data_IF_975744690992
#
_entry.id   IF_975744690992
#
_cell.length_a   1.000
_cell.length_b   1.000
_cell.length_c   1.000
_cell.angle_alpha   90.00
_cell.angle_beta   90.00
_cell.angle_gamma   90.00
#
_symmetry.space_group_name_H-M   'P 1'
#
loop_
_entity.id
_entity.type
_entity.pdbx_description
1 polymer ?
#
# COMPACT_ATOMS: atom_id res chain seq x y z
N UNK A 1 -23.30 -6.21 -11.84
CA UNK A 1 -22.09 -6.93 -12.53
C UNK A 1 -20.91 -6.09 -12.50
N UNK A 2 -19.68 -6.60 -11.25
CA UNK A 2 -18.57 -5.66 -11.29
C UNK A 2 -17.60 -6.19 -12.76
N UNK A 3 -17.09 -5.42 -13.07
CA UNK A 3 -15.42 -6.05 -13.70
C UNK A 3 -15.25 -6.69 -12.96
N UNK A 4 -14.73 -8.48 -13.77
CA UNK A 4 -13.74 -8.94 -13.74
C UNK A 4 -12.55 -9.40 -14.45
N UNK A 5 -11.55 -9.32 -14.03
CA UNK A 5 -10.10 -9.83 -14.68
C UNK A 5 -9.43 -11.40 -14.61
N UNK A 6 -9.30 -11.57 -15.09
CA UNK A 6 -8.65 -12.82 -15.00
C UNK A 6 -6.91 -13.00 -15.33
N UNK A 7 -6.06 -12.69 -14.73
CA UNK A 7 -4.50 -12.69 -15.22
C UNK A 7 -4.16 -13.93 -15.18
N UNK A 8 -4.16 -14.85 -14.69
CA UNK A 8 -3.87 -16.32 -14.14
C UNK A 8 -4.85 -17.10 -14.29
N UNK A 9 -4.85 -18.35 -14.90
CA UNK A 9 -5.72 -19.56 -15.12
C UNK A 9 -5.66 -20.05 -13.32
N UNK A 10 -6.64 -20.60 -13.48
CA UNK A 10 -6.26 -21.71 -12.32
C UNK A 10 -5.45 -22.90 -11.60
N UNK A 11 -4.94 -23.60 -13.16
CA UNK A 11 -3.85 -24.31 -13.11
C UNK A 11 -2.40 -23.33 -13.28
N UNK A 12 -2.56 -22.30 -13.58
CA UNK A 12 -1.12 -21.14 -13.46
C UNK A 12 -0.64 -20.77 -12.16
N UNK A 13 -2.05 -20.74 -11.69
CA UNK A 13 -2.09 -20.35 -9.89
C UNK A 13 -1.53 -21.68 -9.43
N UNK A 14 -1.75 -22.74 -9.15
CA UNK A 14 -1.20 -23.67 -8.36
C UNK A 14 0.27 -24.13 -9.70
N UNK A 15 0.78 -23.56 -10.59
CA UNK A 15 2.16 -23.88 -11.27
C UNK A 15 2.53 -23.11 -10.58
N UNK A 16 2.62 -21.92 -10.18
CA UNK A 16 2.81 -20.75 -9.26
C UNK A 16 3.47 -21.23 -7.71
N UNK A 17 2.25 -21.94 -7.18
CA UNK A 17 2.45 -22.25 -6.03
C UNK A 17 3.42 -23.35 -5.99
N UNK A 18 3.37 -24.68 -6.73
CA UNK A 18 4.31 -25.65 -7.45
C UNK A 18 6.06 -25.17 -7.35
N UNK A 19 6.01 -24.30 -7.90
CA UNK A 19 7.57 -23.07 -8.19
C UNK A 19 7.89 -23.10 -6.77
N UNK A 20 6.75 -21.96 -6.18
CA UNK A 20 7.36 -21.63 -5.09
C UNK A 20 7.73 -22.84 -4.32
N UNK A 21 6.72 -23.58 -3.82
CA UNK A 21 7.39 -24.89 -2.95
C UNK A 21 8.23 -25.06 -3.29
N UNK A 22 9.17 -25.59 -4.50
CA UNK A 22 10.16 -25.91 -4.79
C UNK A 22 11.34 -24.91 -4.55
N UNK A 23 11.12 -23.58 -4.77
CA UNK A 23 12.16 -22.39 -3.95
C UNK A 23 12.20 -22.91 -2.88
N UNK A 24 11.28 -22.60 -2.24
CA UNK A 24 11.67 -22.92 -0.50
C UNK A 24 12.01 -24.02 0.02
N UNK A 25 11.88 -24.98 -0.95
CA UNK A 25 12.84 -26.65 -0.58
C UNK A 25 14.25 -26.98 -1.21
N UNK A 26 14.05 -27.00 -2.10
CA UNK A 26 15.46 -26.82 -2.81
C UNK A 26 16.41 -25.95 -2.65
N UNK A 27 16.47 -25.09 -3.09
CA UNK A 27 16.89 -23.38 -2.76
C UNK A 27 17.27 -22.97 -1.67
N UNK A 28 16.01 -22.65 -0.70
CA UNK A 28 15.71 -22.45 0.55
C UNK A 28 15.79 -20.93 0.87
N UNK A 29 16.00 -20.05 2.05
CA UNK A 29 16.10 -18.78 1.87
C UNK A 29 17.23 -18.58 3.42
N UNK A 30 17.53 -17.50 3.12
CA UNK A 30 19.05 -17.32 4.07
C UNK A 30 17.85 -16.54 5.36
N UNK A 31 18.49 -16.90 6.39
CA UNK A 31 17.94 -15.74 7.87
C UNK A 31 18.86 -15.29 8.77
N UNK A 32 19.22 -13.98 8.46
CA UNK A 32 19.98 -13.29 9.40
C UNK A 32 19.75 -13.30 10.90
N UNK A 33 18.71 -13.96 11.23
CA UNK A 33 17.75 -13.72 12.29
C UNK A 33 18.13 -15.43 13.10
N UNK A 34 18.72 -15.41 14.20
CA UNK A 34 18.95 -16.78 15.02
C UNK A 34 17.58 -17.38 15.26
N UNK A 35 16.87 -16.12 15.86
CA UNK A 35 15.55 -17.28 16.51
C UNK A 35 14.44 -17.53 14.81
N UNK A 36 14.45 -16.61 14.36
CA UNK A 36 13.91 -17.62 12.96
C UNK A 36 14.31 -18.79 12.59
N UNK A 37 15.78 -19.10 12.76
CA UNK A 37 16.19 -20.52 11.99
C UNK A 37 15.92 -21.35 13.07
N UNK A 38 15.73 -20.79 14.61
CA UNK A 38 15.46 -21.99 15.67
C UNK A 38 13.97 -22.50 15.65
N UNK A 39 13.12 -21.20 14.87
CA UNK A 39 11.76 -21.74 14.70
C UNK A 39 11.66 -22.65 13.35
N UNK A 40 12.09 -22.20 12.62
CA UNK A 40 11.58 -23.19 11.46
C UNK A 40 12.49 -24.45 11.60
N UNK A 41 14.23 -24.71 12.55
CA UNK A 41 14.11 -26.13 12.83
C UNK A 41 13.12 -26.93 13.62
N UNK A 42 13.19 -26.18 15.07
CA UNK A 42 11.93 -26.58 15.45
C UNK A 42 10.61 -27.17 15.49
N UNK A 43 10.14 -26.86 14.15
CA UNK A 43 8.82 -27.23 12.89
C UNK A 43 9.47 -28.30 12.04
N UNK A 44 10.64 -28.41 11.61
CA UNK A 44 10.99 -29.63 10.88
C UNK A 44 11.47 -29.35 9.94
N UNK A 45 12.22 -27.59 9.29
CA UNK A 45 13.07 -27.39 8.87
C UNK A 45 14.44 -28.27 8.33
N UNK A 46 14.96 -28.05 7.59
CA UNK A 46 16.44 -28.31 7.28
C UNK A 46 17.37 -27.22 7.36
N UNK A 47 18.22 -27.11 8.68
CA UNK A 47 18.62 -25.71 8.95
C UNK A 47 20.09 -26.56 8.32
N UNK A 48 20.62 -25.19 7.48
CA UNK A 48 22.31 -24.91 7.07
C UNK A 48 22.75 -23.78 8.48
N UNK A 49 23.21 -24.06 9.21
CA UNK A 49 23.65 -23.07 10.28
C UNK A 49 24.79 -22.53 9.63
N UNK A 50 25.69 -22.86 9.08
CA UNK A 50 26.98 -22.48 8.59
C UNK A 50 26.51 -20.97 7.67
N UNK A 51 25.73 -21.73 6.45
CA UNK A 51 25.26 -20.74 5.44
C UNK A 51 23.85 -19.96 6.18
N UNK A 52 23.09 -20.18 7.20
CA UNK A 52 22.39 -19.68 7.88
C UNK A 52 21.33 -19.64 6.57
N UNK A 53 20.69 -20.72 6.34
CA UNK A 53 20.16 -21.13 5.07
C UNK A 53 18.81 -21.89 5.78
N UNK A 54 17.81 -21.78 5.82
CA UNK A 54 16.99 -22.49 5.98
C UNK A 54 15.64 -23.25 4.60
N UNK A 55 15.72 -24.62 4.46
CA UNK A 55 14.87 -25.57 3.58
C UNK A 55 13.87 -25.99 3.94
N UNK A 56 12.65 -25.17 3.64
CA UNK A 56 11.18 -25.36 4.25
C UNK A 56 10.36 -26.15 3.41
N UNK A 57 10.06 -27.19 4.28
CA UNK A 57 8.98 -28.25 3.48
C UNK A 57 7.47 -27.82 3.26
N UNK A 58 6.60 -28.61 2.34
CA UNK A 58 5.25 -28.12 2.06
C UNK A 58 4.32 -28.18 3.35
N UNK A 59 4.98 -28.97 4.36
CA UNK A 59 4.28 -28.88 5.32
C UNK A 59 4.31 -27.62 6.34
N UNK A 60 5.07 -27.35 6.39
CA UNK A 60 5.55 -25.94 7.69
C UNK A 60 4.57 -24.84 6.35
N UNK A 61 4.68 -24.76 4.94
CA UNK A 61 3.77 -23.73 4.51
C UNK A 61 2.37 -24.16 4.88
N UNK A 62 2.08 -24.95 4.30
CA UNK A 62 0.69 -25.99 4.76
C UNK A 62 0.15 -25.34 6.31
N UNK A 63 0.83 -25.21 7.13
CA UNK A 63 1.00 -25.08 8.60
C UNK A 63 0.36 -24.02 9.00
N UNK A 64 1.69 -22.91 8.19
CA UNK A 64 1.27 -21.61 8.23
C UNK A 64 0.09 -20.75 7.47
N UNK A 65 -0.05 -21.19 6.94
CA UNK A 65 -1.45 -20.79 6.15
C UNK A 65 -2.80 -21.41 6.50
N UNK A 66 -2.65 -22.48 7.50
CA UNK A 66 -3.91 -23.32 8.19
C UNK A 66 -4.16 -22.03 9.08
N UNK A 67 -3.10 -21.28 9.97
CA UNK A 67 -3.36 -20.47 11.19
C UNK A 67 -3.35 -19.08 10.72
N UNK A 68 -2.71 -18.56 9.22
CA UNK A 68 -2.76 -16.74 9.16
C UNK A 68 -4.66 -16.52 9.06
N UNK A 69 -5.21 -15.58 9.59
CA UNK A 69 -6.42 -15.30 9.18
C UNK A 69 -6.74 -14.95 8.33
N UNK A 70 -8.21 -15.11 7.75
CA UNK A 70 -8.49 -15.77 6.26
C UNK A 70 -9.69 -14.13 6.07
N UNK A 71 -10.03 -13.27 7.11
CA UNK A 71 -10.00 -12.05 7.60
C UNK A 71 -9.98 -11.17 8.62
N UNK A 72 -9.80 -9.79 8.73
CA UNK A 72 -9.64 -9.44 9.85
C UNK A 72 -10.05 -7.69 9.42
N UNK A 73 -10.21 -6.87 10.40
CA UNK A 73 -10.34 -5.29 10.31
C UNK A 73 -8.94 -4.37 10.44
N UNK A 74 -8.62 -3.80 9.40
CA UNK A 74 -7.76 -2.82 9.61
C UNK A 74 -8.57 -1.72 10.71
N UNK A 75 -8.12 -1.29 11.89
CA UNK A 75 -8.38 -0.34 13.04
C UNK A 75 -7.85 0.89 12.55
N UNK A 76 -8.13 1.98 13.46
CA UNK A 76 -7.60 3.08 13.17
C UNK A 76 -7.78 4.06 14.68
N UNK A 77 -7.47 5.19 14.88
CA UNK A 77 -7.38 5.93 16.03
C UNK A 77 -8.57 6.48 15.91
N UNK A 78 -9.45 7.15 15.34
CA UNK A 78 -10.82 7.27 14.72
C UNK A 78 -11.90 6.06 13.95
N UNK A 79 -12.14 5.55 14.91
CA UNK A 79 -12.90 3.72 14.78
C UNK A 79 -14.04 4.15 13.14
N UNK A 80 -13.94 5.45 12.74
CA UNK A 80 -14.85 5.75 11.32
C UNK A 80 -13.82 5.42 10.28
N UNK A 81 -12.70 5.33 10.35
CA UNK A 81 -11.83 4.99 9.74
C UNK A 81 -11.20 3.43 8.79
N UNK A 82 -11.92 2.52 10.49
CA UNK A 82 -12.17 0.80 10.42
C UNK A 82 -12.25 0.41 8.92
N UNK A 83 -11.47 -0.41 8.54
CA UNK A 83 -11.38 -0.86 6.98
C UNK A 83 -11.60 -2.83 7.26
N UNK A 84 -12.49 -3.35 6.56
CA UNK A 84 -12.63 -4.68 6.55
C UNK A 84 -11.51 -5.24 5.69
N UNK A 85 -10.79 -6.31 6.23
CA UNK A 85 -10.40 -7.09 4.78
C UNK A 85 -10.60 -8.64 4.88
N UNK A 86 -11.15 -9.78 3.49
CA UNK A 86 -11.09 -8.42 1.96
C UNK A 86 -11.92 -7.96 2.12
N UNK A 87 -11.53 -6.79 1.38
CA UNK A 87 -12.88 -5.60 0.73
C UNK A 87 -13.38 -5.64 -0.37
N UNK A 88 -14.60 -5.59 -0.72
CA UNK A 88 -15.09 -5.75 -2.14
C UNK A 88 -14.76 -4.71 -3.08
N UNK A 89 -13.81 -3.67 -2.58
CA UNK A 89 -13.42 -2.43 -3.56
C UNK A 89 -12.08 -2.07 -3.03
N UNK A 90 -10.93 -2.29 -3.94
CA UNK A 90 -9.46 -1.53 -3.79
C UNK A 90 -9.79 -0.17 -3.26
N UNK A 91 -9.08 -0.24 -2.51
CA UNK A 91 -8.58 1.65 -1.84
C UNK A 91 -6.86 1.93 -1.55
N UNK A 92 -6.68 2.64 -0.89
CA UNK A 92 -5.35 3.20 -1.31
C UNK A 92 -4.28 3.54 -0.47
N UNK A 93 -3.28 3.25 -0.58
CA UNK A 93 -2.80 3.79 1.05
C UNK A 93 -1.41 4.66 0.51
N UNK A 94 -0.76 5.60 1.35
CA UNK A 94 0.13 6.10 0.86
C UNK A 94 1.80 5.50 0.25
N UNK A 95 2.46 5.86 -0.25
CA UNK A 95 3.83 5.53 -0.74
C UNK A 95 4.51 5.86 0.67
N UNK A 96 5.42 5.11 0.72
CA UNK A 96 6.75 5.40 1.84
C UNK A 96 7.73 5.68 1.81
N UNK A 97 8.31 6.50 2.99
CA UNK A 97 9.86 6.19 2.85
C UNK A 97 10.84 7.18 1.46
N UNK A 98 10.17 8.04 1.22
CA UNK A 98 10.73 8.45 -0.12
C UNK A 98 12.01 8.97 0.44
N UNK A 99 13.43 9.60 -0.67
CA UNK A 99 14.39 10.01 -0.05
C UNK A 99 14.35 11.91 -0.22
N UNK A 100 13.15 12.19 -1.03
CA UNK A 100 13.03 13.45 -1.02
C UNK A 100 11.57 13.92 -0.73
N UNK A 101 11.64 15.15 -1.09
CA UNK A 101 10.12 15.73 -1.14
C UNK A 101 10.38 17.17 -1.56
N UNK A 102 9.41 17.21 -2.98
CA UNK A 102 9.34 18.36 -3.17
C UNK A 102 8.68 19.79 -2.42
N UNK A 103 9.34 20.63 -1.94
CA UNK A 103 9.09 21.50 -1.04
C UNK A 103 7.95 22.24 -1.64
N UNK A 104 6.26 22.10 -0.84
CA UNK A 104 5.48 22.98 -1.64
C UNK A 104 5.45 24.15 -2.07
N UNK A 105 6.01 25.19 -0.64
CA UNK A 105 5.95 26.47 -1.59
C UNK A 105 6.96 27.27 -2.62
N UNK A 106 8.33 26.18 -2.23
CA UNK A 106 9.71 26.83 -3.03
C UNK A 106 9.46 26.25 -4.72
N UNK A 107 8.52 25.04 -4.47
CA UNK A 107 8.75 23.93 -5.62
C UNK A 107 10.59 23.07 -5.69
N UNK A 108 10.98 23.53 -4.64
CA UNK A 108 12.33 23.10 -4.77
C UNK A 108 12.08 21.26 -4.29
N UNK A 109 13.13 20.48 -4.68
CA UNK A 109 13.66 19.07 -4.20
C UNK A 109 14.84 19.12 -3.42
N UNK A 110 14.31 18.68 -1.99
CA UNK A 110 15.23 18.16 -0.80
C UNK A 110 14.96 17.41 -0.38
N UNK A 111 15.96 16.93 0.73
CA UNK A 111 15.68 15.59 1.44
C UNK A 111 14.16 15.81 2.35
N UNK A 112 13.94 14.89 2.34
CA UNK A 112 12.25 14.74 3.31
C UNK A 112 13.08 14.82 4.24
N UNK A 113 11.69 15.55 5.49
CA UNK A 113 11.61 15.79 6.85
C UNK A 113 10.57 15.20 7.38
N UNK A 114 10.30 15.27 9.12
CA UNK A 114 9.05 14.64 9.56
C UNK A 114 7.94 16.28 9.28
N UNK A 115 8.35 16.98 9.13
CA UNK A 115 7.45 18.36 8.71
C UNK A 115 6.30 18.24 6.84
N UNK A 116 7.31 17.22 6.43
CA UNK A 116 6.55 16.89 4.82
C UNK A 116 5.68 16.09 5.14
N UNK A 117 6.52 14.40 6.14
CA UNK A 117 5.42 13.68 6.29
C UNK A 117 4.22 14.19 7.25
N UNK A 118 4.27 15.68 7.78
CA UNK A 118 3.43 16.10 8.60
C UNK A 118 2.08 16.03 7.45
N UNK A 119 2.29 17.21 6.33
CA UNK A 119 1.56 17.53 5.75
C UNK A 119 1.19 16.87 4.87
N UNK A 120 1.54 15.64 4.55
CA UNK A 120 1.53 14.45 3.72
C UNK A 120 0.26 13.72 4.42
N UNK A 121 0.73 13.55 5.57
CA UNK A 121 -0.41 12.74 6.06
C UNK A 121 -1.42 13.61 6.12
N UNK A 122 -1.54 15.26 6.34
CA UNK A 122 -2.70 16.01 6.24
C UNK A 122 -3.82 15.90 4.89
N UNK A 123 -3.04 16.10 3.44
CA UNK A 123 -3.67 15.96 2.92
C UNK A 123 -4.06 14.59 2.29
N UNK A 124 -3.44 13.82 2.45
CA UNK A 124 -4.25 11.75 2.68
C UNK A 124 -5.56 11.73 3.23
N UNK A 125 -5.49 12.55 4.51
CA UNK A 125 -6.43 12.44 5.50
C UNK A 125 -7.87 12.99 4.66
N UNK A 126 -7.51 14.19 3.79
CA UNK A 126 -8.65 14.47 3.18
C UNK A 126 -9.23 13.81 2.17
N UNK A 127 -8.43 12.51 1.53
CA UNK A 127 -8.47 11.78 0.57
C UNK A 127 -9.25 10.48 0.64
N UNK A 128 -10.25 10.59 0.00
CA UNK A 128 -11.75 9.64 0.34
C UNK A 128 -11.32 8.36 -0.02
N UNK A 129 -10.42 8.34 -0.94
CA UNK A 129 -9.93 6.65 -1.23
C UNK A 129 -9.14 6.16 -0.70
N UNK A 130 -7.89 6.85 0.03
CA UNK A 130 -7.10 6.85 0.93
C UNK A 130 -7.39 6.00 2.08
N UNK A 131 -6.88 4.58 2.88
CA UNK A 131 -7.65 3.94 4.14
C UNK A 131 -5.74 3.71 4.86
N UNK A 132 -4.86 3.74 4.08
CA UNK A 132 -4.25 3.50 5.19
C UNK A 132 -2.63 4.50 4.95
N UNK A 133 -2.40 5.11 5.94
CA UNK A 133 -1.27 5.95 6.22
C UNK A 133 0.35 5.10 6.41
N UNK A 134 1.23 5.60 5.56
CA UNK A 134 2.59 5.35 5.63
C UNK A 134 3.46 6.76 5.37
N UNK A 135 4.21 6.41 6.42
CA UNK A 135 5.15 8.14 6.74
C UNK A 135 5.72 8.22 5.40
N UNK A 136 5.14 8.88 4.58
CA UNK A 136 6.14 9.33 2.77
C UNK A 136 7.18 9.52 2.25
N UNK A 137 8.13 9.84 3.29
CA UNK A 137 9.43 10.20 3.49
C UNK A 137 10.28 10.10 4.74
N UNK A 138 11.81 9.25 4.08
CA UNK A 138 12.42 9.48 5.36
C UNK A 138 12.53 10.91 6.14
N UNK A 139 12.03 10.61 7.56
CA UNK A 139 12.47 11.74 8.08
C UNK A 139 14.14 12.36 8.61
N UNK A 140 15.03 12.75 7.59
CA UNK A 140 16.28 13.15 7.39
C UNK A 140 16.84 14.35 8.25
N UNK A 141 15.78 14.99 8.83
CA UNK A 141 15.69 15.90 10.30
C UNK A 141 15.78 15.45 11.86
N UNK A 142 15.74 14.00 11.66
CA UNK A 142 15.59 13.20 13.17
C UNK A 142 16.83 12.10 13.04
N UNK A 143 17.20 11.67 14.02
CA UNK A 143 18.39 10.81 14.37
C UNK A 143 18.08 9.30 13.54
N UNK A 144 19.05 8.57 12.98
CA UNK A 144 19.19 7.79 12.14
C UNK A 144 18.51 6.47 13.26
N UNK A 145 18.95 6.53 14.11
CA UNK A 145 18.59 4.96 15.23
C UNK A 145 16.98 5.28 15.58
N UNK A 146 16.55 6.07 15.87
CA UNK A 146 15.08 6.74 16.15
C UNK A 146 13.99 6.87 15.21
N UNK A 147 14.65 7.12 13.86
CA UNK A 147 13.68 7.67 12.81
C UNK A 147 12.63 7.06 12.44
N UNK A 148 12.81 6.00 12.30
CA UNK A 148 11.88 5.08 12.06
C UNK A 148 10.23 5.46 13.39
N UNK A 149 10.90 5.85 14.55
CA UNK A 149 10.15 5.90 15.82
C UNK A 149 9.10 7.21 15.88
N UNK A 150 9.74 8.68 14.92
CA UNK A 150 9.40 9.90 14.45
C UNK A 150 8.71 9.65 13.64
N UNK A 151 8.61 8.60 12.39
CA UNK A 151 8.11 8.92 11.54
C UNK A 151 6.43 7.77 11.49
N UNK A 152 6.72 6.77 12.41
CA UNK A 152 5.42 6.13 13.26
C UNK A 152 4.70 7.42 13.72
N UNK A 153 4.85 8.15 15.12
CA UNK A 153 4.11 8.86 15.89
C UNK A 153 4.02 10.25 14.71
N UNK A 154 4.88 10.74 13.88
CA UNK A 154 3.99 11.52 12.75
C UNK A 154 2.55 10.91 12.06
N UNK A 155 2.64 9.72 11.77
CA UNK A 155 1.52 9.49 11.57
C UNK A 155 0.07 9.43 12.30
N UNK A 156 0.37 9.02 13.63
CA UNK A 156 -0.70 9.37 14.57
C UNK A 156 -0.86 10.82 15.10
N UNK A 157 0.00 11.60 15.19
CA UNK A 157 -0.64 13.06 14.87
C UNK A 157 -1.29 13.69 13.92
N UNK A 158 -0.85 13.69 12.64
CA UNK A 158 -1.65 13.84 11.81
C UNK A 158 -2.42 13.66 10.63
N UNK A 159 -2.73 11.84 11.22
CA UNK A 159 -3.84 11.28 10.43
C UNK A 159 -4.64 10.81 12.03
N UNK A 160 -6.06 10.13 11.64
CA UNK A 160 -6.75 9.16 12.53
C UNK A 160 -7.06 8.10 11.18
N UNK A 161 -6.56 7.89 10.58
CA UNK A 161 -6.99 6.70 9.50
C UNK A 161 -5.72 5.20 10.19
N UNK A 162 -6.02 4.52 9.29
CA UNK A 162 -5.11 3.44 9.71
C UNK A 162 -3.63 3.41 9.82
N UNK A 163 -2.79 3.29 10.50
CA UNK A 163 -1.31 3.79 10.35
C UNK A 163 -0.27 2.73 10.09
N UNK A 164 0.66 2.60 8.79
CA UNK A 164 1.55 1.25 8.84
C UNK A 164 2.97 2.24 9.21
N UNK A 165 3.89 1.37 9.36
CA UNK A 165 5.26 1.83 8.94
C UNK A 165 6.31 0.36 9.82
N UNK A 166 7.52 1.16 9.28
CA UNK A 166 8.83 -0.28 10.10
C UNK A 166 9.39 0.15 11.18
N UNK A 167 9.98 -0.67 11.44
CA UNK A 167 11.03 -0.59 12.53
C UNK A 167 12.17 -1.93 12.11
N UNK A 168 13.49 -1.20 12.31
CA UNK A 168 14.31 -1.75 11.80
C UNK A 168 15.42 -2.79 12.83
N UNK A 169 15.36 -2.12 14.65
CA UNK A 169 15.70 -2.82 15.08
C UNK A 169 15.31 -3.26 16.17
N UNK A 170 15.47 -3.98 17.27
CA UNK A 170 14.63 -4.98 18.49
C UNK A 170 15.02 -4.01 19.48
N UNK A 171 15.68 -2.65 19.91
CA UNK A 171 15.49 -2.29 20.74
C UNK A 171 14.37 -0.72 20.78
N UNK A 172 13.93 -0.29 19.08
CA UNK A 172 12.61 0.16 19.18
C UNK A 172 11.86 -0.55 19.71
N UNK A 173 11.58 -1.47 19.78
CA UNK A 173 10.33 -2.47 19.95
C UNK A 173 9.74 -1.47 21.26
N UNK A 174 9.84 -1.35 22.25
CA UNK A 174 10.02 -1.33 23.69
C UNK A 174 9.10 0.07 23.43
N UNK A 175 9.77 1.12 22.52
CA UNK A 175 9.47 2.31 22.68
C UNK A 175 7.89 2.76 21.68
N UNK A 176 8.20 1.68 20.41
CA UNK A 176 6.70 1.53 19.55
C UNK A 176 5.67 1.76 20.40
N UNK A 177 5.68 0.29 21.38
CA UNK A 177 5.11 -0.94 22.37
C UNK A 177 3.90 0.70 23.31
N UNK A 178 5.20 1.60 24.19
CA UNK A 178 4.71 2.32 25.19
C UNK A 178 3.76 3.70 24.19
N UNK A 179 4.51 4.11 22.98
CA UNK A 179 3.76 4.95 22.15
C UNK A 179 2.02 4.23 21.63
N UNK A 180 1.81 3.21 21.35
CA UNK A 180 0.72 2.70 20.62
C UNK A 180 -0.21 2.05 21.86
N UNK A 181 0.28 1.87 23.27
CA UNK A 181 -0.46 1.89 24.21
C UNK A 181 -1.19 2.96 24.75
N UNK A 182 -0.06 4.60 24.61
CA UNK A 182 -0.61 5.17 25.10
C UNK A 182 -1.48 6.07 23.89
N UNK A 183 -1.47 5.87 22.95
CA UNK A 183 -2.33 6.58 21.98
C UNK A 183 -3.62 5.59 22.10
N UNK A 184 -3.81 4.30 21.72
CA UNK A 184 -5.04 3.26 22.08
C UNK A 184 -5.78 3.06 23.25
N UNK A 185 -4.59 3.86 24.78
CA UNK A 185 -4.98 3.87 26.36
C UNK A 185 -4.71 2.50 26.53
N UNK A 186 -4.74 1.19 26.13
CA UNK A 186 -4.45 0.16 26.38
C UNK A 186 -3.91 -1.03 25.75
N UNK A 187 -3.20 -1.77 25.90
CA UNK A 187 -2.57 -2.98 25.46
C UNK A 187 -3.77 -4.03 24.79
N UNK A 188 -4.58 -3.59 25.60
CA UNK A 188 -6.01 -4.44 25.03
C UNK A 188 -6.48 -4.40 23.36
N UNK A 189 -6.41 -2.95 23.67
CA UNK A 189 -7.06 -1.60 22.81
C UNK A 189 -6.66 -1.86 21.47
N UNK A 190 -5.07 -2.13 21.67
CA UNK A 190 -3.89 -2.17 20.60
C UNK A 190 -3.58 -3.53 19.75
N UNK A 191 -4.17 -4.83 20.96
CA UNK A 191 -4.24 -5.87 19.94
C UNK A 191 -5.95 -6.26 19.69
N UNK A 192 -6.73 -5.32 20.38
CA UNK A 192 -8.42 -5.69 19.30
C UNK A 192 -8.25 -4.92 17.84
N UNK A 193 -8.25 -3.44 17.87
CA UNK A 193 -8.45 -2.96 17.26
C UNK A 193 -7.83 -3.02 15.85
N UNK A 194 -6.24 -3.48 15.89
CA UNK A 194 -5.17 -2.99 14.68
C UNK A 194 -5.08 -1.81 14.09
N UNK A 195 -5.36 -0.89 15.20
CA UNK A 195 -5.20 0.08 14.60
C UNK A 195 -3.82 1.19 13.66
N UNK A 196 -2.53 -0.43 13.62
CA UNK A 196 -1.54 0.28 13.36
C UNK A 196 -0.91 -1.27 12.88
N UNK A 197 -0.45 -1.05 12.04
CA UNK A 197 -0.48 -2.36 11.23
C UNK A 197 1.92 -2.39 10.75
N UNK A 198 2.17 -3.39 10.97
CA UNK A 198 4.11 -3.19 10.51
C UNK A 198 3.67 -3.42 9.16
N UNK A 199 4.80 -3.18 8.31
CA UNK A 199 5.52 -3.67 7.16
C UNK A 199 6.36 -4.50 7.25
N UNK A 200 6.68 -5.12 6.13
CA UNK A 200 8.15 -6.37 6.29
C UNK A 200 8.71 -6.48 4.99
N UNK A 201 9.69 -5.89 4.99
CA UNK A 201 10.40 -6.32 3.41
C UNK A 201 11.46 -7.37 3.02
N UNK A 202 11.04 -8.36 2.59
CA UNK A 202 12.12 -9.27 2.35
C UNK A 202 13.30 -8.94 1.77
N UNK A 203 14.43 -9.43 1.57
CA UNK A 203 15.33 -9.11 0.56
C UNK A 203 15.60 -9.95 -0.38
N UNK A 204 15.34 -9.13 -1.48
CA UNK A 204 15.56 -10.64 -2.73
C UNK A 204 16.77 -10.48 -2.95
N UNK A 205 16.97 -11.35 -3.65
CA UNK A 205 16.65 -12.39 -3.68
C UNK A 205 16.40 -13.33 -2.05
N UNK A 206 15.09 -14.16 -1.70
CA UNK A 206 14.98 -14.76 -0.64
C UNK A 206 16.23 -15.10 0.56
N UNK A 207 16.33 -13.73 0.98
CA UNK A 207 16.63 -13.39 2.01
C UNK A 207 15.99 -12.19 3.18
N UNK A 208 16.05 -12.71 4.40
CA UNK A 208 15.28 -12.14 5.52
C UNK A 208 16.78 -11.25 6.43
N UNK A 209 16.33 -9.92 6.68
CA UNK A 209 16.72 -9.30 7.72
C UNK A 209 17.22 -9.78 8.81
N UNK A 210 17.81 -9.60 10.08
CA UNK A 210 18.36 -10.03 11.11
C UNK A 210 17.23 -9.27 12.19
N UNK A 211 17.47 -8.11 13.05
CA UNK A 211 17.45 -7.44 13.49
C UNK A 211 16.12 -6.73 13.61
N UNK A 212 15.48 -6.73 12.43
CA UNK A 212 14.05 -6.59 11.72
C UNK A 212 13.08 -7.72 11.96
N UNK A 213 13.68 -8.54 11.66
CA UNK A 213 12.88 -10.01 11.37
C UNK A 213 12.49 -10.19 13.50
N UNK A 214 13.70 -10.28 14.46
CA UNK A 214 13.80 -10.46 15.40
C UNK A 214 12.81 -9.24 16.10
N UNK A 215 12.37 -7.60 15.86
CA UNK A 215 11.52 -6.93 16.41
C UNK A 215 10.35 -7.38 15.86
N UNK A 216 9.93 -7.88 14.68
CA UNK A 216 9.08 -7.76 14.39
C UNK A 216 8.12 -9.55 15.17
N UNK A 217 9.35 -10.28 15.43
CA UNK A 217 8.89 -11.41 16.04
C UNK A 217 8.23 -10.84 17.65
N UNK A 218 8.62 -10.20 18.15
CA UNK A 218 8.64 -9.55 19.49
C UNK A 218 7.36 -8.49 19.74
N UNK A 219 6.97 -7.79 18.43
CA UNK A 219 6.06 -7.12 18.34
C UNK A 219 4.66 -7.99 17.92
N UNK A 220 5.20 -9.70 17.68
CA UNK A 220 4.10 -10.50 17.83
C UNK A 220 3.04 -10.51 19.31
N UNK A 221 3.78 -10.14 19.51
CA UNK A 221 3.04 -10.04 21.49
C UNK A 221 2.25 -9.01 21.33
N UNK A 222 2.16 -7.87 21.16
CA UNK A 222 0.96 -6.84 20.47
C UNK A 222 -0.12 -7.48 19.47
N UNK A 223 -0.12 -8.67 18.53
CA UNK A 223 -0.50 -9.00 17.44
C UNK A 223 -1.15 -8.11 16.93
N UNK A 224 -0.14 -7.22 16.29
CA UNK A 224 0.23 -6.52 15.48
C UNK A 224 0.25 -7.22 13.79
N UNK A 225 -0.89 -6.23 13.34
CA UNK A 225 -0.63 -7.00 11.72
C UNK A 225 0.37 -6.76 11.02
N UNK A 226 0.85 -7.77 10.25
CA UNK A 226 1.99 -7.50 9.46
C UNK A 226 1.50 -7.96 7.87
N UNK A 227 2.23 -6.89 7.43
CA UNK A 227 1.90 -6.80 5.52
C UNK A 227 3.02 -7.12 5.33
N UNK A 228 3.62 -8.01 4.61
CA UNK A 228 4.64 -8.52 3.40
C UNK A 228 4.87 -8.13 2.17
N UNK A 229 6.04 -7.29 2.11
CA UNK A 229 6.07 -6.40 0.73
C UNK A 229 7.88 -7.26 0.61
N UNK A 230 8.04 -8.08 -0.46
CA UNK A 230 8.96 -8.59 -1.37
C UNK A 230 8.97 -8.05 -2.35
N UNK A 231 10.05 -7.31 -2.86
CA UNK A 231 10.47 -6.69 -4.32
C UNK A 231 11.52 -6.95 -5.36
N UNK A 232 11.07 -8.21 -5.42
CA UNK A 232 12.27 -8.55 -6.74
C UNK A 232 12.41 -7.88 -8.04
N UNK A 233 13.15 -7.62 -8.67
CA UNK A 233 13.18 -6.63 -9.43
C UNK A 233 13.62 -7.58 -10.66
N UNK A 234 12.71 -7.50 -11.59
CA UNK A 234 13.54 -8.33 -13.26
C UNK A 234 14.65 -8.16 -13.78
N UNK A 235 15.47 -9.07 -13.51
CA UNK A 235 17.04 -9.22 -14.18
C UNK A 235 17.65 -8.77 -13.22
N UNK A 236 17.71 -7.96 -11.74
CA UNK A 236 18.30 -8.28 -10.88
C UNK A 236 18.16 -8.97 -10.01
N UNK A 237 17.23 -8.63 -8.76
CA UNK A 237 17.48 -9.30 -7.72
C UNK A 237 16.28 -10.67 -7.51
N UNK A 238 15.58 -10.63 -9.04
CA UNK A 238 14.59 -11.65 -9.43
C UNK A 238 15.17 -11.86 -10.98
N UNK A 239 14.67 -13.42 -11.25
CA UNK A 239 15.11 -13.86 -12.69
C UNK A 239 14.10 -12.43 -13.87
N UNK A 240 14.58 -12.52 -14.81
CA UNK A 240 13.87 -11.19 -16.13
C UNK A 240 12.70 -11.69 -16.52
N UNK A 241 12.16 -13.16 -16.20
CA UNK A 241 11.11 -13.74 -16.85
C UNK A 241 9.74 -13.27 -15.80
N UNK A 242 8.85 -12.53 -15.91
CA UNK A 242 7.90 -12.06 -15.18
C UNK A 242 6.94 -13.46 -14.31
N UNK A 243 7.29 -14.46 -14.92
CA UNK A 243 6.44 -15.56 -14.22
C UNK A 243 7.42 -16.47 -13.39
N UNK A 244 8.82 -16.07 -13.53
CA UNK A 244 10.10 -16.74 -12.18
C UNK A 244 10.10 -15.29 -11.13
N UNK A 245 9.67 -14.38 -11.45
CA UNK A 245 10.04 -13.08 -10.53
C UNK A 245 8.32 -12.95 -9.73
N UNK A 246 7.39 -13.64 -10.34
CA UNK A 246 6.26 -13.85 -9.41
C UNK A 246 6.58 -14.89 -8.75
N UNK A 247 7.18 -15.98 -8.83
CA UNK A 247 7.51 -17.17 -8.28
C UNK A 247 8.84 -17.00 -6.90
N UNK A 248 9.44 -15.72 -7.25
CA UNK A 248 10.13 -15.53 -6.30
C UNK A 248 9.86 -14.84 -5.00
N UNK A 249 9.03 -13.48 -5.93
CA UNK A 249 8.02 -12.96 -5.12
C UNK A 249 7.14 -13.67 -3.81
N UNK A 250 6.30 -14.77 -4.52
CA UNK A 250 5.72 -15.52 -3.49
C UNK A 250 6.69 -15.92 -2.44
N UNK A 251 7.83 -16.68 -3.34
CA UNK A 251 8.34 -17.90 -2.22
C UNK A 251 8.84 -16.49 -0.88
N UNK A 252 8.79 -15.48 -1.39
CA UNK A 252 9.69 -14.41 -0.09
C UNK A 252 8.05 -14.22 0.81
N UNK A 253 6.99 -13.65 -0.32
CA UNK A 253 5.68 -13.65 0.80
C UNK A 253 5.60 -14.74 1.95
N UNK A 254 5.43 -15.87 1.71
CA UNK A 254 5.50 -17.18 2.03
C UNK A 254 5.94 -17.19 2.84
N UNK A 255 7.66 -17.60 2.68
CA UNK A 255 8.96 -17.46 3.91
C UNK A 255 8.21 -16.53 5.22
N UNK A 256 8.02 -15.19 4.75
CA UNK A 256 7.87 -14.09 5.87
C UNK A 256 6.53 -14.41 6.85
N UNK A 257 5.60 -15.20 5.97
CA UNK A 257 3.91 -15.50 6.67
C UNK A 257 4.26 -16.67 7.77
N UNK A 258 5.05 -17.34 7.14
CA UNK A 258 5.74 -18.80 7.38
C UNK A 258 6.46 -18.69 9.12
N UNK A 259 7.93 -17.25 9.17
CA UNK A 259 7.56 -16.85 10.13
C UNK A 259 6.90 -16.98 11.46
N UNK A 260 6.18 -15.61 10.58
CA UNK A 260 5.27 -14.87 11.99
C UNK A 260 3.65 -15.80 12.49
N UNK A 261 3.87 -16.79 11.50
CA UNK A 261 2.93 -17.74 12.11
C UNK A 261 3.04 -18.76 12.47
N UNK A 262 4.52 -19.53 13.00
CA UNK A 262 5.56 -20.19 13.49
C UNK A 262 5.46 -19.57 15.21
N UNK A 263 5.86 -18.26 14.62
CA UNK A 263 5.90 -17.45 16.05
C UNK A 263 4.82 -17.44 16.83
N UNK A 264 3.54 -16.59 16.04
CA UNK A 264 2.68 -16.31 16.76
C UNK A 264 1.55 -16.94 15.75
N UNK A 265 1.00 -17.68 16.11
CA UNK A 265 -0.16 -18.24 15.04
C UNK A 265 -1.49 -17.84 15.20
N UNK A 266 -1.89 -17.32 14.17
CA UNK A 266 -3.48 -16.05 14.41
C UNK A 266 -2.85 -14.85 13.95
N UNK A 267 -1.84 -14.48 14.08
CA UNK A 267 -1.57 -13.03 14.23
C UNK A 267 -1.84 -12.74 12.74
N UNK A 268 -2.66 -11.44 12.29
CA UNK A 268 -3.21 -10.92 11.27
C UNK A 268 -2.12 -10.64 10.29
N UNK A 269 -2.05 -12.02 9.16
CA UNK A 269 -1.09 -11.05 7.47
C UNK A 269 -1.49 -10.80 6.90
N UNK A 270 -0.92 -9.37 5.96
CA UNK A 270 -1.20 -9.39 4.47
C UNK A 270 -0.50 -9.83 3.62
N UNK A 271 -1.07 -10.45 2.66
CA UNK A 271 -0.01 -10.83 1.32
C UNK A 271 0.00 -9.58 0.87
N UNK A 272 1.47 -9.53 0.04
CA UNK A 272 1.69 -7.99 -0.45
C UNK A 272 2.90 -8.14 -1.68
N UNK A 273 3.20 -7.49 -2.71
CA UNK A 273 4.28 -7.41 -3.43
C UNK A 273 4.62 -6.34 -3.72
N UNK A 274 5.49 -5.68 -4.31
CA UNK A 274 6.41 -4.50 -4.99
C UNK A 274 7.15 -4.99 -5.80
N UNK A 275 6.76 -5.78 -6.46
CA UNK A 275 7.49 -6.40 -7.53
C UNK A 275 8.22 -5.11 -8.55
N UNK A 276 9.39 -5.04 -9.01
CA UNK A 276 10.04 -3.90 -9.85
C UNK A 276 10.51 -4.54 -11.07
N UNK A 277 10.50 -3.74 -12.50
CA UNK A 277 11.55 -3.81 -13.55
C UNK A 277 12.85 -3.23 -13.56
N UNK A 278 14.19 -3.62 -14.55
CA UNK A 278 14.96 -3.30 -14.74
C UNK A 278 14.91 -2.54 -16.17
N UNK A 279 15.45 -1.05 -16.39
CA UNK A 279 15.89 -0.69 -17.76
C UNK A 279 17.26 -1.21 -18.02
N UNK A 280 17.26 -1.76 -19.21
CA UNK A 280 18.22 -2.82 -19.53
C UNK A 280 19.21 -1.66 -20.14
N UNK A 281 18.54 -0.33 -20.47
CA UNK A 281 19.73 0.52 -20.79
C UNK A 281 20.65 1.34 -20.18
N UNK A 282 20.01 1.26 -18.87
CA UNK A 282 20.99 1.99 -17.61
C UNK A 282 21.00 1.52 -16.43
N UNK A 283 20.30 0.57 -16.24
CA UNK A 283 20.24 -0.34 -14.98
C UNK A 283 19.22 0.30 -13.74
N UNK A 284 18.48 1.12 -14.20
CA UNK A 284 17.72 1.91 -13.01
C UNK A 284 16.53 0.56 -12.70
N UNK A 285 15.96 0.70 -11.47
CA UNK A 285 14.95 0.23 -11.09
C UNK A 285 13.64 1.19 -11.80
N UNK A 286 12.75 0.46 -12.22
CA UNK A 286 11.52 1.42 -13.34
C UNK A 286 10.39 0.63 -12.41
N UNK A 287 9.45 1.15 -11.47
CA UNK A 287 8.10 0.59 -10.55
C UNK A 287 6.80 1.41 -11.75
N UNK A 288 6.94 2.07 -12.64
CA UNK A 288 5.90 2.59 -13.67
C UNK A 288 5.62 1.86 -14.63
N UNK A 289 6.26 0.63 -15.06
CA UNK A 289 5.91 -0.16 -16.48
C UNK A 289 4.12 -0.92 -16.19
N UNK A 290 4.07 -1.20 -17.44
CA UNK A 290 3.16 -2.39 -17.55
C UNK A 290 3.20 -3.66 -17.08
N UNK A 291 4.76 -4.20 -16.94
CA UNK A 291 5.03 -5.32 -16.68
C UNK A 291 5.17 -5.60 -15.02
N UNK A 292 5.24 -4.04 -14.19
CA UNK A 292 4.93 -4.52 -12.41
C UNK A 292 3.41 -4.29 -12.12
N UNK A 293 2.57 -3.76 -13.20
CA UNK A 293 0.80 -3.69 -13.02
C UNK A 293 0.32 -4.95 -13.26
N UNK A 294 1.27 -5.84 -14.29
CA UNK A 294 0.91 -7.41 -14.28
C UNK A 294 1.40 -8.05 -13.40
N UNK A 295 2.73 -7.84 -12.86
CA UNK A 295 3.19 -8.90 -11.63
C UNK A 295 2.05 -8.71 -10.61
N UNK A 296 1.53 -7.65 -10.39
CA UNK A 296 1.02 -6.87 -8.90
C UNK A 296 -0.42 -7.47 -9.40
N UNK A 297 -0.90 -7.48 -9.98
CA UNK A 297 -2.16 -7.93 -10.03
C UNK A 297 -2.30 -10.21 -10.27
N UNK A 298 -1.26 -10.25 -10.86
CA UNK A 298 -1.04 -11.87 -10.92
C UNK A 298 -1.16 -12.07 -8.98
N UNK A 299 -0.08 -11.62 -8.53
CA UNK A 299 0.25 -11.55 -7.23
C UNK A 299 -0.79 -11.01 -5.99
N UNK A 300 -2.03 -10.61 -6.35
CA UNK A 300 -2.80 -10.29 -5.53
C UNK A 300 -4.13 -11.44 -5.99
N UNK A 301 -3.63 -11.91 -7.23
CA UNK A 301 -4.58 -13.38 -7.45
C UNK A 301 -3.83 -14.74 -6.59
N UNK A 302 -2.75 -14.61 -6.15
CA UNK A 302 -1.86 -15.39 -5.61
C UNK A 302 -2.30 -15.13 -4.44
N UNK A 303 -2.57 -14.01 -3.32
CA UNK A 303 -2.70 -13.65 -2.05
C UNK A 303 -4.22 -14.42 -2.15
N UNK A 304 -5.29 -14.04 -2.92
CA UNK A 304 -6.84 -15.07 -3.16
C UNK A 304 -6.66 -16.46 -2.96
N UNK A 305 -6.02 -16.60 -3.54
CA UNK A 305 -5.51 -18.60 -4.14
C UNK A 305 -5.23 -19.00 -2.77
N UNK A 306 -4.14 -18.02 -1.86
CA UNK A 306 -4.25 -18.75 -0.10
C UNK A 306 -5.37 -18.18 0.55
N UNK A 307 -5.99 -17.28 0.30
CA UNK A 307 -7.49 -16.97 1.15
C UNK A 307 -7.00 -15.73 2.03
N UNK A 308 -5.76 -14.96 1.54
CA UNK A 308 -5.24 -14.14 2.41
C UNK A 308 -5.75 -13.13 1.72
N UNK A 309 -5.88 -11.60 2.87
CA UNK A 309 -6.44 -10.54 2.31
C UNK A 309 -4.78 -10.37 1.56
N UNK A 310 -5.15 -9.06 0.90
CA UNK A 310 -4.19 -8.54 -0.40
C UNK A 310 -3.74 -7.13 -0.32
N UNK A 311 -2.37 -7.08 -0.21
CA UNK A 311 -2.18 -5.59 -1.04
C UNK A 311 -1.56 -5.73 -2.06
N UNK A 312 -1.23 -4.72 -3.06
CA UNK A 312 -0.35 -4.74 -4.33
C UNK A 312 0.63 -3.05 -4.11
N UNK A 313 1.32 -3.24 -4.74
CA UNK A 313 1.74 -1.53 -5.18
C UNK A 313 1.17 -1.37 -6.92
N UNK A 314 1.00 -0.22 -7.11
CA UNK A 314 0.38 0.58 -7.95
C UNK A 314 0.20 1.79 -7.86
N UNK A 315 -0.01 2.43 -8.65
CA UNK A 315 0.15 4.22 -8.63
C UNK A 315 0.83 4.09 -8.78
N UNK A 316 2.59 3.95 -9.49
CA UNK A 316 3.67 4.26 -9.40
C UNK A 316 3.88 4.78 -10.79
N UNK A 317 5.45 5.35 -10.07
CA UNK A 317 5.74 6.18 -11.50
C UNK A 317 7.24 6.49 -11.51
N UNK A 318 7.72 6.21 -12.87
CA UNK A 318 9.66 6.83 -12.91
C UNK A 318 9.88 8.13 -13.46
N UNK A 319 8.75 8.49 -13.71
CA UNK A 319 8.59 10.31 -14.39
C UNK A 319 9.63 11.16 -13.27
N UNK A 320 10.14 12.25 -13.46
CA UNK A 320 10.79 12.83 -13.00
C UNK A 320 10.37 14.30 -12.52
N UNK A 321 8.94 14.34 -12.76
CA UNK A 321 8.36 15.27 -12.28
C UNK A 321 6.71 14.68 -12.31
N UNK A 322 5.66 15.58 -11.29
CA UNK A 322 4.29 15.56 -11.74
C UNK A 322 4.10 16.15 -13.20
N UNK A 323 3.36 15.44 -13.86
CA UNK A 323 2.97 15.43 -15.40
C UNK A 323 2.32 14.53 -16.07
N UNK A 324 1.82 14.47 -17.33
CA UNK A 324 1.16 13.49 -18.22
C UNK A 324 1.82 12.36 -17.93
N UNK A 325 3.57 12.37 -18.24
CA UNK A 325 4.24 10.96 -17.94
C UNK A 325 3.54 10.07 -16.65
N UNK A 326 3.83 10.99 -15.41
CA UNK A 326 3.30 10.26 -14.25
C UNK A 326 2.30 9.78 -14.04
N UNK A 327 0.87 10.70 -14.91
CA UNK A 327 -0.85 10.67 -15.02
C UNK A 327 -0.77 8.99 -15.54
N UNK A 328 0.03 9.13 -16.52
CA UNK A 328 0.17 7.61 -17.85
C UNK A 328 0.08 6.28 -16.96
N UNK A 329 1.34 6.40 -16.45
CA UNK A 329 2.40 5.49 -15.25
C UNK A 329 1.39 5.24 -14.63
N UNK A 330 0.77 6.12 -13.69
CA UNK A 330 0.45 5.64 -12.50
C UNK A 330 -1.26 4.86 -12.62
N UNK A 331 -1.56 5.43 -14.10
CA UNK A 331 -2.98 4.88 -14.38
C UNK A 331 -3.06 3.38 -14.64
N UNK A 332 -1.74 3.29 -15.72
CA UNK A 332 -1.65 2.26 -16.10
C UNK A 332 -1.23 0.38 -14.78
N UNK A 333 -0.16 1.30 -14.12
CA UNK A 333 0.42 0.62 -13.28
C UNK A 333 -1.13 -0.15 -11.76
N UNK A 334 -2.29 0.81 -11.80
CA UNK A 334 -3.09 0.98 -10.64
C UNK A 334 -4.38 -0.07 -11.83
N UNK A 335 -4.56 -0.26 -13.21
CA UNK A 335 -5.88 -0.32 -13.15
C UNK A 335 -5.95 -1.98 -13.60
N UNK A 336 -4.83 -2.54 -13.61
CA UNK A 336 -4.43 -4.29 -13.23
C UNK A 336 -4.48 -4.69 -11.80
N UNK A 337 -3.78 -4.28 -11.14
CA UNK A 337 -4.22 -4.54 -9.77
C UNK A 337 -6.04 -4.25 -9.14
N UNK A 338 -6.29 -3.40 -9.61
CA UNK A 338 -7.90 -3.58 -9.14
C UNK A 338 -8.50 -4.13 -9.43
N UNK A 339 -8.23 -4.81 -10.43
CA UNK A 339 -9.40 -5.22 -11.93
C UNK A 339 -8.89 -7.16 -11.01
N UNK A 340 -7.50 -6.67 -11.02
CA UNK A 340 -6.82 -8.31 -10.25
C UNK A 340 -7.61 -8.66 -8.68
N UNK A 341 -8.08 -7.58 -8.22
CA UNK A 341 -8.86 -7.94 -6.80
C UNK A 341 -8.00 -7.53 -5.48
N UNK A 342 -7.11 -6.80 -5.92
CA UNK A 342 -6.25 -6.35 -4.74
C UNK A 342 -6.96 -5.33 -3.40
N UNK A 343 -6.95 -5.60 -2.34
CA UNK A 343 -7.57 -4.96 -1.08
C UNK A 343 -7.31 -3.41 -1.36
N UNK A 344 -6.02 -3.21 -1.09
CA UNK A 344 -5.88 -2.07 -1.15
C UNK A 344 -4.12 -1.69 -1.85
N UNK A 345 -3.95 -0.77 -2.70
CA UNK A 345 -2.71 -0.06 -3.55
C UNK A 345 -2.29 0.93 -2.75
N UNK A 346 -0.77 0.51 -2.91
CA UNK A 346 0.11 1.57 -2.58
C UNK A 346 1.01 1.98 -3.46
N UNK A 347 0.93 3.11 -3.12
CA UNK A 347 2.09 3.96 -3.97
C UNK A 347 1.57 5.16 -4.34
N UNK A 348 0.58 6.02 -3.42
CA UNK A 348 0.08 7.95 -3.77
C UNK A 348 1.26 8.29 -3.04
N UNK A 349 1.05 9.14 -3.89
CA UNK A 349 1.98 10.61 -3.52
C UNK A 349 3.60 10.81 -3.96
N UNK A 350 4.05 9.58 -4.77
CA UNK A 350 5.30 9.56 -4.85
C UNK A 350 5.37 9.43 -6.85
N UNK A 351 6.76 10.10 -7.15
CA UNK A 351 7.12 10.25 -8.49
C UNK A 351 8.54 9.78 -7.94
N UNK A 352 9.11 10.03 -9.40
CA UNK A 352 10.91 9.21 -9.60
C UNK A 352 10.98 7.58 -8.89
N UNK A 353 10.22 6.86 -9.33
CA UNK A 353 10.39 5.87 -8.53
C UNK A 353 10.28 5.33 -7.17
N UNK A 354 9.32 5.81 -6.49
CA UNK A 354 8.89 5.87 -5.04
C UNK A 354 10.31 6.76 -4.11
N UNK A 355 10.27 7.66 -4.88
CA UNK A 355 11.96 8.44 -4.87
C UNK A 355 11.53 10.17 -4.18
N UNK A 356 10.68 10.60 -4.75
CA UNK A 356 10.13 12.21 -4.83
C UNK A 356 8.31 12.14 -4.31
N UNK A 357 8.62 12.63 -2.99
CA UNK A 357 7.11 13.01 -2.88
C UNK A 357 6.61 14.38 -2.71
N UNK A 358 5.61 14.28 -3.63
CA UNK A 358 4.69 15.62 -4.08
C UNK A 358 3.27 15.53 -3.70
N UNK A 359 3.12 16.59 -2.91
CA UNK A 359 1.63 16.97 -2.17
C UNK A 359 0.84 17.27 -3.34
N UNK A 360 0.60 17.77 -4.51
CA UNK A 360 -0.04 17.98 -5.24
C UNK A 360 -0.70 16.21 -5.82
N UNK A 361 0.27 15.56 -5.97
CA UNK A 361 -0.11 13.85 -6.53
C UNK A 361 -0.86 13.56 -5.75
N UNK A 362 -0.64 13.87 -4.04
CA UNK A 362 -1.61 12.78 -3.63
C UNK A 362 -3.02 13.17 -4.25
N UNK A 363 -3.43 14.29 -4.51
CA UNK A 363 -4.62 14.99 -4.79
C UNK A 363 -4.82 14.27 -6.41
N UNK A 364 -3.67 14.23 -7.34
CA UNK A 364 -4.23 13.18 -8.32
C UNK A 364 -4.36 11.97 -8.61
N UNK A 365 -3.61 11.57 -7.55
CA UNK A 365 -3.19 10.19 -7.05
C UNK A 365 -4.96 9.19 -6.55
N UNK A 366 -5.28 10.23 -6.18
CA UNK A 366 -6.95 9.74 -5.51
C UNK A 366 -7.53 9.95 -6.48
N UNK A 367 -7.70 11.00 -7.52
CA UNK A 367 -8.36 10.91 -8.79
C UNK A 367 -8.52 9.96 -10.04
N UNK A 368 -7.25 9.62 -9.62
CA UNK A 368 -7.09 8.27 -10.71
C UNK A 368 -7.69 6.74 -10.12
N UNK A 369 -7.49 7.18 -8.47
CA UNK A 369 -8.31 6.07 -7.95
C UNK A 369 -9.84 6.00 -8.19
N UNK A 370 -10.40 6.91 -8.20
CA UNK A 370 -11.74 7.13 -8.51
C UNK A 370 -12.14 6.36 -9.96
N UNK A 371 -11.07 6.73 -11.18
CA UNK A 371 -11.28 6.64 -12.46
C UNK A 371 -10.92 4.91 -12.33
N UNK A 372 -10.27 4.40 -11.66
CA UNK A 372 -9.80 2.61 -11.36
C UNK A 372 -11.28 2.25 -10.77
N UNK A 373 -12.37 2.79 -9.92
CA UNK A 373 -13.44 2.27 -8.72
C UNK A 373 -14.37 2.53 -10.11
N UNK A 374 -14.42 3.40 -10.93
CA UNK A 374 -15.74 3.90 -11.84
C UNK A 374 -15.42 2.40 -12.83
N UNK A 375 -14.24 2.43 -13.20
CA UNK A 375 -13.87 1.19 -14.09
C UNK A 375 -14.13 -0.46 -13.48
N UNK A 376 -13.83 -0.24 -12.51
CA UNK A 376 -13.99 -1.68 -11.77
C UNK A 376 -15.75 -1.99 -11.49
N UNK A 377 -16.13 -0.80 -11.21
CA UNK A 377 -18.17 -0.85 -11.18
C UNK A 377 -18.34 -1.30 -12.24
N UNK A 378 -17.78 -1.36 -13.72
CA UNK A 378 -18.51 -2.06 -14.96
C UNK A 378 -19.46 -0.96 -15.62
N UNK A 379 -20.71 -1.83 -16.18
CA UNK A 379 -21.83 -1.94 -16.66
C UNK A 379 -22.87 -2.69 -15.81
N UNK A 380 -23.88 -1.18 -15.27
CA UNK A 380 -25.29 -1.61 -14.90
C UNK A 380 -26.18 -1.93 -15.49
N UNK A 381 -26.52 -3.14 -15.33
CA UNK A 381 -27.82 -4.28 -16.14
C UNK A 381 -29.33 -4.25 -15.79
N UNK A 382 -29.32 -3.34 -14.84
CA UNK A 382 -30.58 -3.08 -14.22
C UNK A 382 -31.41 -2.95 -14.65
N UNK A 383 -32.83 -3.22 -14.72
CA UNK A 383 -33.84 -2.88 -15.30
C UNK A 383 -34.15 -1.46 -15.44
N UNK A 384 -33.77 -0.46 -14.68
CA UNK A 384 -34.04 1.00 -14.63
C UNK A 384 -32.70 1.88 -15.63
N UNK A 385 -31.96 0.82 -15.90
CA UNK A 385 -31.00 1.31 -17.11
C UNK A 385 -31.12 0.76 -18.56
N UNK A 386 -31.97 0.48 -18.73
CA UNK A 386 -32.13 -0.23 -19.85
C UNK A 386 -32.47 0.38 -21.23
N UNK A 387 -33.46 1.57 -20.52
CA UNK A 387 -34.27 3.15 -21.30
C UNK A 387 -34.65 2.44 -23.15
N UNK A 388 -35.11 1.23 -23.20
CA UNK A 388 -35.11 0.93 -24.55
C UNK A 388 -36.57 1.67 -24.93
N UNK A 389 -37.09 1.40 -24.30
CA UNK A 389 -38.94 2.08 -24.51
C UNK A 389 -38.45 3.93 -24.37
N UNK A 390 -37.62 3.95 -24.15
CA UNK A 390 -37.01 5.37 -24.53
C UNK A 390 -36.42 5.74 -25.57
N UNK A 391 -35.66 4.94 -26.01
CA UNK A 391 -35.32 4.72 -27.62
C UNK A 391 -36.32 4.68 -28.42
N UNK A 392 -36.76 3.45 -27.77
CA UNK A 392 -38.46 3.49 -29.33
C UNK A 392 -38.92 4.94 -29.14
N UNK A 393 -39.42 5.36 -28.27
CA UNK A 393 -40.74 6.47 -28.23
C UNK A 393 -39.58 7.68 -28.85
N UNK A 394 -38.33 7.94 -28.72
CA UNK A 394 -37.76 9.03 -29.42
C UNK A 394 -37.25 8.58 -30.97
N UNK A 395 -37.14 7.71 -31.07
CA UNK A 395 -36.85 7.12 -33.08
C UNK A 395 -35.70 8.12 -33.27
N UNK A 396 -35.56 7.67 -34.55
CA UNK A 396 -34.22 7.82 -35.25
C UNK A 396 -34.31 9.52 -35.55
N UNK A 397 -32.74 9.89 -34.92
CA UNK A 397 -32.78 11.10 -35.42
C UNK A 397 -32.98 12.41 -34.39
N UNK A 398 -33.57 11.68 -33.03
CA UNK A 398 -33.93 12.37 -31.70
C UNK A 398 -32.76 12.43 -30.94
N UNK A 399 -32.96 13.35 -29.78
CA UNK A 399 -32.05 13.65 -28.54
C UNK A 399 -33.06 13.57 -27.27
N UNK A 400 -31.77 12.60 -26.83
CA UNK A 400 -32.09 12.12 -25.17
C UNK A 400 -32.00 13.50 -24.30
N UNK A 401 -31.87 14.79 -24.11
CA UNK A 401 -31.42 15.74 -23.51
C UNK A 401 -32.51 16.09 -22.79
N UNK A 402 -34.14 16.04 -23.08
CA UNK A 402 -34.67 16.77 -22.32
C UNK A 402 -35.50 15.38 -21.92
N UNK A 403 -35.48 13.70 -21.44
CA UNK A 403 -35.79 12.92 -21.19
C UNK A 403 -35.92 12.61 -19.78
N UNK A 404 -36.71 12.50 -19.20
CA UNK A 404 -36.56 12.39 -17.41
C UNK A 404 -35.54 11.37 -17.24
N UNK A 405 -35.62 10.24 -17.84
CA UNK A 405 -34.58 9.16 -17.50
C UNK A 405 -33.09 9.97 -17.47
N UNK A 406 -32.68 10.53 -18.83
CA UNK A 406 -31.58 11.47 -18.30
C UNK A 406 -31.52 11.62 -17.28
N UNK A 407 -32.31 12.69 -16.80
CA UNK A 407 -32.27 14.13 -15.96
C UNK A 407 -31.67 12.82 -14.53
N UNK A 408 -32.69 11.84 -14.27
CA UNK A 408 -32.51 10.72 -13.33
C UNK A 408 -31.22 10.07 -13.20
N UNK A 409 -30.50 9.70 -14.48
CA UNK A 409 -29.74 8.61 -14.07
C UNK A 409 -28.30 9.77 -14.50
N UNK A 410 -28.60 10.83 -14.62
CA UNK A 410 -27.25 11.99 -14.18
C UNK A 410 -26.76 12.30 -13.03
N UNK A 411 -27.77 11.72 -12.18
CA UNK A 411 -27.33 12.15 -10.97
C UNK A 411 -27.47 10.91 -9.91
N UNK A 412 -27.15 9.89 -10.32
CA UNK A 412 -27.47 8.41 -10.06
C UNK A 412 -26.38 7.59 -9.82
N UNK A 413 -24.94 8.22 -9.67
CA UNK A 413 -23.75 7.87 -9.93
C UNK A 413 -23.29 6.79 -11.33
N UNK A 414 -24.20 6.69 -12.58
CA UNK A 414 -23.90 6.13 -13.57
C UNK A 414 -22.77 6.92 -14.27
N UNK A 415 -22.75 8.39 -13.84
CA UNK A 415 -21.78 8.91 -14.71
C UNK A 415 -20.68 9.61 -13.85
N UNK A 416 -19.47 9.23 -13.72
CA UNK A 416 -18.11 10.37 -13.05
C UNK A 416 -17.85 11.63 -13.39
N UNK A 417 -18.34 12.38 -12.19
CA UNK A 417 -17.98 13.71 -12.45
C UNK A 417 -16.90 14.06 -11.88
N UNK A 418 -15.58 14.49 -12.82
CA UNK A 418 -14.25 14.48 -12.07
C UNK A 418 -14.46 16.02 -11.18
N UNK A 419 -13.56 16.28 -10.12
CA UNK A 419 -13.69 17.27 -9.07
C UNK A 419 -12.70 17.96 -9.71
N UNK A 420 -11.75 17.43 -10.51
CA UNK A 420 -9.93 17.81 -10.78
C UNK A 420 -9.85 18.17 -12.45
N UNK A 421 -10.25 17.31 -13.17
CA UNK A 421 -10.39 17.58 -14.48
C UNK A 421 -11.41 18.19 -14.92
N UNK A 422 -10.36 19.58 -15.77
CA UNK A 422 -11.69 20.51 -16.39
C UNK A 422 -12.50 20.09 -17.73
N UNK A 423 -13.74 20.28 -17.74
CA UNK A 423 -14.49 19.81 -18.94
C UNK A 423 -15.36 20.92 -19.43
N UNK A 424 -15.03 22.35 -19.39
CA UNK A 424 -15.55 23.91 -20.13
C UNK A 424 -15.36 23.74 -21.19
N UNK A 425 -15.69 24.22 -21.94
CA UNK A 425 -16.02 24.66 -23.54
C UNK A 425 -14.18 25.22 -23.50
N UNK A 426 -13.67 25.54 -24.56
CA UNK A 426 -12.20 25.63 -24.61
C UNK A 426 -12.58 27.19 -24.50
N UNK A 427 -13.79 28.05 -24.99
CA UNK A 427 -13.83 29.47 -24.43
C UNK A 427 -13.84 29.73 -23.10
N UNK A 428 -14.46 29.16 -22.13
CA UNK A 428 -14.76 29.38 -20.78
C UNK A 428 -13.16 28.69 -20.28
N UNK A 429 -12.73 27.51 -20.56
CA UNK A 429 -11.74 27.53 -20.59
C UNK A 429 -10.41 28.55 -20.16
N UNK A 430 -10.30 29.33 -21.08
CA UNK A 430 -9.82 29.94 -21.46
C UNK A 430 -9.93 31.38 -20.90
N UNK A 431 -11.47 31.31 -20.22
CA UNK A 431 -11.60 33.34 -19.34
C UNK A 431 -11.05 33.15 -18.09
N UNK A 432 -11.39 31.28 -17.87
CA UNK A 432 -10.47 30.74 -16.67
C UNK A 432 -9.04 30.83 -16.32
N UNK A 433 -8.71 31.43 -17.42
CA UNK A 433 -7.42 30.87 -17.32
C UNK A 433 -6.42 29.93 -17.18
N UNK A 434 -6.75 28.89 -18.28
CA UNK A 434 -6.47 27.88 -18.36
C UNK A 434 -5.73 26.72 -17.28
N UNK A 435 -6.37 26.73 -16.48
CA UNK A 435 -6.52 26.01 -15.39
C UNK A 435 -6.48 24.39 -16.00
N UNK A 436 -5.30 23.70 -15.03
CA UNK A 436 -4.80 22.53 -15.38
C UNK A 436 -4.94 21.63 -13.66
N UNK A 437 -4.66 20.06 -14.28
CA UNK A 437 -4.89 19.20 -13.90
C UNK A 437 -3.96 19.65 -12.14
N UNK A 438 -2.66 19.58 -11.92
CA UNK A 438 -1.90 20.18 -11.23
C UNK A 438 -1.87 21.45 -10.32
N UNK A 439 -2.49 22.84 -11.15
CA UNK A 439 -3.22 23.72 -10.59
C UNK A 439 -4.23 23.57 -10.08
N UNK A 440 -5.34 22.81 -10.64
CA UNK A 440 -6.36 22.70 -9.27
C UNK A 440 -5.84 21.61 -8.18
N UNK A 441 -5.13 20.63 -8.12
CA UNK A 441 -4.43 19.81 -7.10
C UNK A 441 -3.76 20.56 -6.05
N UNK A 442 -3.31 21.72 -6.26
CA UNK A 442 -1.80 22.68 -5.80
C UNK A 442 -3.27 23.76 -5.06
N UNK A 443 -4.35 23.72 -5.60
CA UNK A 443 -5.61 24.53 -4.71
C UNK A 443 -6.05 23.93 -3.71
N UNK A 444 -6.56 22.66 -4.23
CA UNK A 444 -7.28 21.66 -3.21
C UNK A 444 -5.74 21.58 -1.65
N UNK A 445 -5.04 21.36 -2.22
CA UNK A 445 -3.54 21.26 -0.59
C UNK A 445 -3.85 22.62 -0.29
N UNK A 446 -3.83 23.61 -0.89
CA UNK A 446 -3.71 25.06 -0.19
C UNK A 446 -4.74 25.10 0.85
N UNK A 447 -5.83 24.70 0.31
CA UNK A 447 -6.83 24.66 1.39
C UNK A 447 -7.19 23.87 2.41
N UNK A 448 -7.36 22.91 2.52
CA UNK A 448 -6.47 21.67 3.16
C UNK A 448 -5.27 21.81 4.26
N UNK A 449 -4.29 22.50 3.82
CA UNK A 449 -3.73 22.97 4.79
C UNK A 449 -3.64 24.57 5.59
N UNK A 450 -4.29 24.83 4.95
CA UNK A 450 -5.09 26.09 5.41
C UNK A 450 -5.92 25.77 6.78
N UNK A 451 -6.48 25.02 6.60
CA UNK A 451 -8.11 24.44 7.66
C UNK A 451 -7.01 23.67 8.80
N UNK A 452 -7.89 24.12 10.01
CA UNK A 452 -7.54 23.28 11.05
C UNK A 452 -7.30 21.45 10.73
N UNK A 453 -6.49 21.15 11.48
CA UNK A 453 -6.21 19.83 11.54
C UNK A 453 -7.29 19.00 11.66
N UNK A 454 -7.75 17.57 11.21
CA UNK A 454 -8.75 17.17 11.19
C UNK A 454 -8.34 15.79 12.41
N UNK A 455 -9.45 15.45 13.28
CA UNK A 455 -8.86 14.67 14.45
C UNK A 455 -7.89 15.20 15.46
N UNK A 456 -7.52 16.07 15.52
CA UNK A 456 -6.07 16.07 16.66
C UNK A 456 -5.98 15.17 17.21
N UNK A 457 -4.56 14.72 17.85
CA UNK A 457 -4.08 14.30 18.79
C UNK A 457 -4.41 14.93 19.74
N UNK A 458 -5.41 14.61 21.52
CA UNK A 458 -5.31 14.86 22.45
C UNK A 458 -4.07 15.19 23.39
N UNK A 459 -4.10 16.98 23.63
CA UNK A 459 -2.76 17.40 24.12
C UNK A 459 -1.64 16.82 24.69
N UNK A 460 -2.07 16.19 25.94
CA UNK A 460 -1.55 15.45 27.02
C UNK A 460 -1.12 13.87 26.52
N UNK A 461 -1.70 13.27 25.67
CA UNK A 461 -1.55 12.22 24.49
C UNK A 461 0.09 12.69 23.45
N UNK A 462 -0.33 13.88 23.00
CA UNK A 462 0.99 14.42 22.10
C UNK A 462 1.92 14.61 22.69
N UNK A 463 1.97 15.21 24.25
CA UNK A 463 3.27 15.55 24.85
C UNK A 463 3.38 13.91 25.47
N UNK A 464 2.96 13.07 25.90
CA UNK A 464 3.76 12.12 25.97
C UNK A 464 4.21 11.00 25.15
N UNK A 465 3.79 11.35 23.67
CA UNK A 465 4.50 10.60 23.00
C UNK A 465 6.34 11.75 22.68
N UNK A 466 6.08 12.83 22.52
CA UNK A 466 7.46 13.64 22.35
C UNK A 466 8.09 13.18 23.55
N UNK A 467 7.60 12.82 24.96
CA UNK A 467 8.89 12.57 25.68
C UNK A 467 9.00 10.76 25.41
N UNK A 468 8.80 10.33 24.96
CA UNK A 468 9.52 8.45 24.57
C UNK A 468 10.17 9.01 23.61
N UNK A 469 9.92 9.95 22.84
CA UNK A 469 10.45 10.07 21.50
C UNK A 469 12.34 10.90 21.78
N UNK A 470 12.09 11.87 22.87
CA UNK A 470 12.78 12.29 23.53
C UNK A 470 14.33 11.48 24.81
N UNK A 471 13.11 10.63 24.98
CA UNK A 471 13.89 9.18 25.92
C UNK A 471 14.34 8.25 25.05
N UNK A 472 13.86 8.09 24.24
CA UNK A 472 14.08 7.11 22.55
C UNK A 472 15.85 7.74 21.57
N UNK A 473 15.83 9.24 21.41
CA UNK A 473 16.69 9.55 20.98
C UNK A 473 18.09 9.87 22.43
N UNK A 474 17.78 9.51 23.29
CA UNK A 474 18.72 9.55 24.07
C UNK A 474 19.55 7.77 24.30
N UNK A 475 18.82 7.36 24.32
CA UNK A 475 19.26 6.01 24.69
C UNK A 475 19.61 5.32 23.04
N UNK A 476 19.14 5.64 21.93
CA UNK A 476 19.45 5.01 20.68
C UNK A 476 19.65 5.74 19.07
N UNK A 477 20.00 7.19 19.75
CA UNK A 477 20.00 7.95 18.79
C UNK A 477 21.69 7.69 17.67
#
# INVERSE_FOLDING_TARGET
>A
MRFQSQLLSEDEKEQVHQETLRILFEAGVLFHSAKALNLLEANGARVDWEGKIAYIPREIVTQALSTAPRSFVLGARNPAHAYPLPSPVSRYALDGTGAFAQDFYTGKNRYGTDEDNARALRVFHAMDMGVMAWAPVSAEDKPAGTRPLHEFFSIFKNTSKHGQHEVHYLEQTPYLAEGLITVMGSEDEVRRRYAYSLIYCPIAPLMHDGPMMDAYIELGALDMPVMTLPMPVTGTTGPVSLFGNICVANAEALSTIIIFQLAHPGRPVIYSSATGTLDLRNGAYMGGTPEMGLMSAALAEMGRFYGLPSTSAGCTSDAHEPGPDAVLEKAITSIAPVLGGSDIIVGFGQVQSDQLLVLEQIVVDNEIAHFCERIFQGVDVSPEKVLTEDILKLGPGGNFLTRKSTRNLARSGELYFSPLLDRHTLEQWTQLGKPGLYSNARKQVENILAEPMQDPLPGDIAAKLDEILAKADKELA
#
